data_IF_676102955756
#
_entry.id   IF_676102955756
#
_cell.length_a   1.000
_cell.length_b   1.000
_cell.length_c   1.000
_cell.angle_alpha   90.00
_cell.angle_beta   90.00
_cell.angle_gamma   90.00
#
_symmetry.space_group_name_H-M   'P 1'
#
loop_
_entity.id
_entity.type
_entity.pdbx_description
1 polymer ?
#
# COMPACT_ATOMS: atom_id res chain seq x y z
N UNK A 1 17.52 32.60 -14.10
CA UNK A 1 17.71 31.25 -13.76
C UNK A 1 17.20 29.81 -14.32
N UNK A 2 16.62 29.96 -15.57
CA UNK A 2 16.45 28.62 -16.03
C UNK A 2 17.09 28.21 -16.66
N UNK A 3 18.68 28.93 -17.44
CA UNK A 3 19.99 28.39 -17.72
C UNK A 3 20.81 27.51 -16.91
N UNK A 4 20.96 27.88 -15.42
CA UNK A 4 21.55 27.40 -14.34
C UNK A 4 20.62 26.30 -14.21
N UNK A 5 19.14 26.30 -13.94
CA UNK A 5 18.49 25.21 -12.82
C UNK A 5 18.49 24.27 -14.16
N UNK A 6 18.64 24.61 -15.72
CA UNK A 6 18.59 23.41 -16.59
C UNK A 6 19.75 22.80 -16.67
N UNK A 7 20.74 23.30 -16.36
CA UNK A 7 21.83 22.51 -16.12
C UNK A 7 22.15 21.78 -14.60
N UNK A 8 21.93 22.22 -13.98
CA UNK A 8 21.74 21.46 -12.84
C UNK A 8 20.34 20.61 -11.83
N UNK A 9 19.58 20.69 -13.04
CA UNK A 9 18.11 19.93 -12.90
C UNK A 9 18.32 18.39 -12.60
N UNK A 10 19.61 18.07 -13.39
CA UNK A 10 19.72 16.36 -13.62
C UNK A 10 20.53 15.78 -11.98
N UNK A 11 21.70 16.79 -11.93
CA UNK A 11 22.40 16.30 -10.45
C UNK A 11 20.99 16.70 -9.59
N UNK A 12 20.48 17.83 -8.89
CA UNK A 12 19.54 17.76 -8.38
C UNK A 12 19.01 17.27 -7.72
N UNK A 13 18.02 16.37 -8.97
CA UNK A 13 17.10 15.75 -9.19
C UNK A 13 17.97 14.52 -8.18
N UNK A 14 18.89 13.53 -9.13
CA UNK A 14 19.96 12.82 -8.30
C UNK A 14 19.37 13.03 -6.87
N UNK A 15 20.76 13.95 -6.47
CA UNK A 15 20.33 14.39 -5.29
C UNK A 15 19.41 13.69 -4.34
N UNK A 16 18.43 14.55 -4.57
CA UNK A 16 16.69 14.37 -3.83
C UNK A 16 16.60 12.78 -4.19
N UNK A 17 16.72 11.97 -5.16
CA UNK A 17 16.00 11.01 -5.25
C UNK A 17 16.96 9.75 -4.37
N UNK A 18 18.17 10.09 -4.27
CA UNK A 18 19.16 9.33 -3.41
C UNK A 18 19.17 9.32 -1.45
N UNK A 19 19.02 10.64 -1.34
CA UNK A 19 18.80 11.06 -0.51
C UNK A 19 17.14 10.71 0.49
N UNK A 20 16.23 11.06 -0.36
CA UNK A 20 15.23 10.57 -0.17
C UNK A 20 15.11 9.27 -0.09
N UNK A 21 15.57 8.53 -1.32
CA UNK A 21 15.26 6.93 -1.47
C UNK A 21 15.90 6.45 0.31
N UNK A 22 17.44 6.56 0.23
CA UNK A 22 17.89 6.79 1.19
C UNK A 22 17.26 6.63 2.81
N UNK A 23 16.43 7.67 2.80
CA UNK A 23 15.77 7.81 4.34
C UNK A 23 14.56 7.34 4.04
N UNK A 24 13.66 6.43 3.13
CA UNK A 24 12.38 6.22 3.49
C UNK A 24 12.81 4.44 3.90
N UNK A 25 14.08 4.21 3.19
CA UNK A 25 14.73 3.00 3.39
C UNK A 25 14.75 2.79 4.52
N UNK A 26 15.85 3.50 4.89
CA UNK A 26 16.28 3.86 6.61
C UNK A 26 15.17 3.83 7.45
N UNK A 27 13.74 4.39 7.37
CA UNK A 27 12.93 4.66 8.21
C UNK A 27 12.30 3.62 8.45
N UNK A 28 11.93 3.03 6.87
CA UNK A 28 11.30 1.28 7.30
C UNK A 28 11.93 0.37 8.05
N UNK A 29 13.28 -0.02 7.84
CA UNK A 29 13.95 -1.05 8.29
C UNK A 29 14.25 -0.38 10.25
N UNK A 30 13.76 0.68 10.04
CA UNK A 30 13.92 1.33 11.42
C UNK A 30 12.81 0.73 12.26
N UNK A 31 11.60 0.80 11.77
CA UNK A 31 10.62 0.40 12.32
C UNK A 31 10.71 -0.93 12.19
N UNK A 32 11.04 -2.26 11.85
CA UNK A 32 11.15 -3.22 11.71
C UNK A 32 12.16 -3.83 12.60
N UNK A 33 13.49 -3.22 12.66
CA UNK A 33 13.80 -3.11 14.28
C UNK A 33 13.22 -2.95 15.16
N UNK A 34 12.23 -1.79 15.18
CA UNK A 34 11.38 -2.40 16.69
C UNK A 34 9.82 -3.27 16.61
N UNK A 35 10.08 -4.36 15.91
CA UNK A 35 8.92 -4.94 15.52
C UNK A 35 7.60 -4.36 15.29
N UNK A 36 7.69 -3.15 14.53
CA UNK A 36 6.67 -2.94 13.46
C UNK A 36 6.99 -2.86 12.24
N UNK A 37 5.78 -2.39 11.53
CA UNK A 37 6.24 -2.97 9.92
C UNK A 37 5.70 -4.58 9.37
N UNK A 38 5.36 -5.38 10.39
CA UNK A 38 5.64 -6.87 10.66
C UNK A 38 4.29 -7.31 9.99
N UNK A 39 3.13 -6.82 10.13
CA UNK A 39 1.69 -7.86 9.88
C UNK A 39 1.57 -7.69 8.53
N UNK A 40 1.33 -6.89 7.78
CA UNK A 40 0.97 -7.51 6.22
C UNK A 40 2.23 -7.70 5.62
N UNK A 41 3.55 -7.34 5.97
CA UNK A 41 4.49 -7.84 5.22
C UNK A 41 5.28 -9.38 5.88
N UNK A 42 4.55 -10.14 7.03
CA UNK A 42 4.96 -11.58 6.98
C UNK A 42 3.41 -12.25 6.53
N UNK A 43 2.61 -11.64 5.52
CA UNK A 43 1.01 -12.04 5.19
C UNK A 43 1.65 -13.04 3.64
N UNK A 44 2.30 -11.28 3.33
CA UNK A 44 2.59 -11.35 1.93
C UNK A 44 4.10 -12.54 1.53
N UNK A 45 4.98 -12.74 2.60
CA UNK A 45 5.69 -13.33 2.53
C UNK A 45 5.12 -14.75 2.43
N UNK A 46 5.15 -15.13 3.79
CA UNK A 46 4.47 -16.59 3.87
C UNK A 46 3.38 -17.13 2.61
N UNK A 47 2.75 -16.14 1.92
CA UNK A 47 1.23 -16.45 0.99
C UNK A 47 2.73 -16.54 -0.18
N UNK A 48 3.58 -15.93 -0.74
CA UNK A 48 4.57 -16.11 -1.48
C UNK A 48 5.69 -16.92 -1.72
N UNK A 49 5.70 -17.61 -0.23
CA UNK A 49 7.03 -18.39 0.15
C UNK A 49 6.12 -19.70 0.22
N UNK A 50 5.06 -20.03 0.56
CA UNK A 50 3.83 -21.43 0.63
C UNK A 50 2.92 -21.24 -0.77
N UNK A 51 3.17 -20.67 -1.93
CA UNK A 51 3.08 -20.92 -3.04
C UNK A 51 3.56 -21.79 -3.60
N UNK A 52 2.80 -22.99 -3.86
CA UNK A 52 2.64 -24.76 -4.51
C UNK A 52 2.33 -24.32 -5.82
N UNK A 53 3.08 -24.00 -7.30
CA UNK A 53 1.92 -23.65 -8.41
C UNK A 53 0.81 -24.68 -8.56
N UNK A 54 1.12 -26.15 -8.17
CA UNK A 54 0.75 -26.93 -8.52
C UNK A 54 -0.66 -27.30 -7.64
N UNK A 55 -0.75 -27.25 -6.29
CA UNK A 55 -1.83 -27.75 -5.15
C UNK A 55 -2.21 -26.67 -3.85
N UNK A 56 -1.53 -25.71 -3.56
CA UNK A 56 -1.51 -25.70 -2.41
C UNK A 56 -1.71 -23.84 -2.80
N UNK A 57 -2.09 -22.91 -3.94
CA UNK A 57 -2.38 -21.76 -3.89
C UNK A 57 -3.95 -21.78 -3.15
N UNK A 58 -4.68 -22.46 -2.68
CA UNK A 58 -6.00 -21.85 -1.69
C UNK A 58 -5.58 -22.55 -0.62
N UNK A 59 -4.08 -23.20 -0.20
CA UNK A 59 -4.28 -23.19 1.61
C UNK A 59 -3.04 -22.76 1.90
N UNK A 60 -2.20 -21.91 1.46
CA UNK A 60 -0.85 -21.14 2.31
C UNK A 60 -1.63 -20.03 2.56
N UNK A 61 -3.24 -19.94 2.61
CA UNK A 61 -2.72 -18.12 3.36
C UNK A 61 -4.18 -18.85 4.38
N UNK A 62 -4.10 -19.19 5.24
CA UNK A 62 -4.81 -19.40 6.64
C UNK A 62 -5.27 -18.39 7.49
N UNK A 63 -4.85 -17.27 6.57
CA UNK A 63 -5.06 -15.62 7.74
C UNK A 63 -6.78 -15.50 7.72
N UNK A 64 -7.29 -16.71 7.26
CA UNK A 64 -8.97 -16.55 7.38
C UNK A 64 -9.94 -17.36 7.41
N UNK A 65 -9.00 -18.62 8.68
CA UNK A 65 -10.41 -19.29 9.29
C UNK A 65 -11.33 -19.05 10.32
N UNK A 66 -11.05 -17.93 10.65
CA UNK A 66 -11.82 -17.24 12.00
C UNK A 66 -12.85 -16.19 10.72
N UNK A 67 -12.70 -16.02 9.28
CA UNK A 67 -13.41 -15.02 8.61
C UNK A 67 -14.24 -15.74 7.63
N UNK A 68 -13.81 -17.17 7.70
CA UNK A 68 -14.48 -17.70 5.86
C UNK A 68 -13.73 -17.50 5.18
N UNK A 69 -12.99 -17.04 4.90
CA UNK A 69 -11.81 -17.35 3.48
C UNK A 69 -10.82 -18.14 3.44
N UNK A 70 -10.62 -18.87 2.27
CA UNK A 70 -9.90 -19.57 1.91
C UNK A 70 -8.42 -19.35 1.46
N UNK A 71 -8.06 -18.07 1.36
CA UNK A 71 -6.74 -17.42 0.92
C UNK A 71 -6.70 -15.65 0.94
N UNK A 72 -5.75 -15.08 0.98
CA UNK A 72 -4.89 -13.93 1.06
C UNK A 72 -5.94 -13.04 -0.15
N UNK A 73 -5.48 -14.21 -1.41
CA UNK A 73 -5.88 -13.90 -2.99
C UNK A 73 -7.45 -13.54 -3.11
N UNK A 74 -8.13 -13.81 -2.11
CA UNK A 74 -9.61 -13.99 -2.09
C UNK A 74 -10.16 -12.90 -0.98
N UNK A 75 -9.15 -12.33 -0.39
CA UNK A 75 -10.07 -10.87 0.38
C UNK A 75 -9.69 -9.68 -0.81
N UNK A 76 -8.19 -10.11 -1.65
CA UNK A 76 -8.29 -8.98 -2.41
C UNK A 76 -7.75 -9.54 -3.71
N UNK A 77 -8.49 -9.24 -5.03
CA UNK A 77 -7.72 -9.70 -6.28
C UNK A 77 -6.78 -9.16 -6.82
N UNK A 78 -5.78 -9.82 -6.43
CA UNK A 78 -4.16 -8.81 -6.68
C UNK A 78 -3.21 -10.10 -7.19
N UNK A 79 -3.36 -10.71 -8.45
CA UNK A 79 -2.68 -11.69 -8.86
C UNK A 79 -1.31 -11.17 -9.86
N UNK A 80 -1.12 -10.20 -9.77
CA UNK A 80 -0.14 -9.03 -10.18
C UNK A 80 1.02 -9.01 -8.67
N UNK A 81 1.10 -9.47 -7.74
CA UNK A 81 1.69 -9.99 -6.52
C UNK A 81 2.67 -11.00 -6.85
N UNK A 82 2.31 -11.75 -7.62
CA UNK A 82 3.29 -13.21 -7.83
C UNK A 82 4.26 -12.47 -8.59
N UNK A 83 4.59 -11.30 -9.25
CA UNK A 83 5.70 -10.67 -10.03
C UNK A 83 7.07 -10.13 -8.73
N UNK A 84 6.81 -10.11 -7.62
CA UNK A 84 7.33 -9.65 -6.36
C UNK A 84 8.42 -11.49 -5.88
N UNK A 85 7.38 -12.24 -6.02
CA UNK A 85 7.82 -13.96 -5.93
C UNK A 85 9.47 -14.51 -5.90
N UNK A 86 9.83 -13.70 -7.08
CA UNK A 86 11.40 -13.70 -7.34
C UNK A 86 12.00 -12.87 -6.45
N UNK A 87 12.02 -11.34 -5.89
CA UNK A 87 12.18 -10.74 -5.05
C UNK A 87 12.40 -11.20 -3.64
N UNK A 88 11.58 -11.62 -3.17
CA UNK A 88 11.13 -12.42 -1.85
C UNK A 88 11.79 -13.56 -1.41
N UNK A 89 12.54 -14.35 -2.92
CA UNK A 89 13.04 -15.62 -3.13
C UNK A 89 14.75 -15.03 -2.91
N UNK A 90 15.17 -13.93 -3.12
CA UNK A 90 16.84 -13.49 -3.25
C UNK A 90 16.54 -12.67 -1.78
N UNK A 91 15.89 -11.85 -1.82
CA UNK A 91 15.96 -10.77 -0.37
C UNK A 91 15.18 -10.71 0.78
N UNK A 92 14.48 -11.71 0.96
CA UNK A 92 13.67 -12.17 2.00
C UNK A 92 12.12 -11.00 2.05
N UNK A 93 11.88 -11.18 3.69
CA UNK A 93 10.85 -10.40 3.45
C UNK A 93 11.28 -8.18 3.10
N UNK A 94 12.55 -8.43 3.85
CA UNK A 94 12.76 -6.83 3.55
C UNK A 94 12.70 -6.07 2.04
N UNK A 95 12.94 -7.17 1.62
CA UNK A 95 12.87 -7.34 -0.16
C UNK A 95 11.39 -6.36 -0.53
N UNK A 96 10.57 -6.37 -0.06
CA UNK A 96 9.26 -6.00 -0.06
C UNK A 96 9.34 -4.96 0.31
N UNK A 97 9.74 -4.32 1.55
CA UNK A 97 9.91 -3.13 2.47
C UNK A 97 10.74 -2.18 1.38
N UNK A 98 11.98 -2.47 0.35
CA UNK A 98 12.37 -1.84 -0.19
C UNK A 98 11.61 -1.49 -1.80
N UNK A 99 10.74 -2.20 -1.96
CA UNK A 99 10.26 -2.61 -2.89
C UNK A 99 9.08 -1.11 -2.97
N UNK A 100 8.01 -1.17 -1.58
CA UNK A 100 7.23 -0.09 -1.47
C UNK A 100 8.32 1.29 -0.90
N UNK A 101 9.53 0.50 -0.27
CA UNK A 101 9.90 2.39 -0.22
C UNK A 101 10.58 3.26 -1.63
N UNK A 102 10.60 2.87 -2.45
CA UNK A 102 11.35 3.59 -3.71
C UNK A 102 10.34 3.02 -4.87
N UNK A 103 8.57 2.56 -4.87
CA UNK A 103 7.72 2.83 -5.04
C UNK A 103 7.17 4.44 -6.29
N UNK A 104 7.83 5.41 -5.19
CA UNK A 104 7.78 6.66 -5.42
C UNK A 104 8.52 7.51 -6.25
N UNK A 105 10.01 6.98 -5.77
CA UNK A 105 10.99 7.42 -6.89
C UNK A 105 10.45 6.56 -8.12
N UNK A 106 10.28 5.42 -8.52
CA UNK A 106 10.13 4.89 -9.72
C UNK A 106 8.82 6.28 -10.37
N UNK A 107 7.94 6.44 -9.41
CA UNK A 107 6.39 7.07 -9.87
C UNK A 107 7.16 8.59 -10.55
N UNK A 108 7.75 9.32 -9.97
CA UNK A 108 8.84 10.65 -10.08
C UNK A 108 9.34 10.71 -11.71
N UNK A 109 10.26 9.56 -11.32
CA UNK A 109 10.58 9.31 -12.92
C UNK A 109 10.50 8.99 -13.93
N UNK A 110 8.90 8.77 -13.79
CA UNK A 110 8.07 8.41 -15.23
C UNK A 110 7.14 9.82 -15.18
N UNK A 111 7.16 10.81 -13.86
CA UNK A 111 6.17 11.60 -13.94
C UNK A 111 6.84 12.81 -14.71
N UNK A 112 8.55 12.38 -14.34
CA UNK A 112 9.33 13.53 -14.89
C UNK A 112 9.84 13.47 -16.67
N UNK A 113 9.36 12.51 -16.61
CA UNK A 113 9.15 12.13 -18.33
C UNK A 113 7.88 12.30 -18.66
N UNK A 114 7.31 12.19 -18.21
CA UNK A 114 5.58 12.62 -19.08
C UNK A 114 5.30 14.33 -18.76
N UNK A 115 6.44 15.32 -17.68
CA UNK A 115 6.32 16.85 -17.50
C UNK A 115 7.49 17.08 -18.87
N UNK A 116 8.84 16.39 -18.95
CA UNK A 116 9.37 16.38 -20.33
C UNK A 116 8.48 16.64 -21.44
N UNK A 117 7.67 15.17 -21.92
CA UNK A 117 6.73 15.69 -22.51
C UNK A 117 6.43 16.77 -23.39
N UNK A 118 5.60 17.00 -21.92
CA UNK A 118 4.88 18.09 -21.97
C UNK A 118 5.55 19.96 -22.32
N UNK A 119 6.84 19.61 -22.52
CA UNK A 119 7.32 20.94 -22.03
C UNK A 119 7.55 21.60 -21.07
N UNK A 120 7.34 20.96 -19.78
CA UNK A 120 7.49 22.10 -18.62
C UNK A 120 8.90 22.46 -18.64
N UNK A 121 9.32 23.61 -18.11
CA UNK A 121 10.17 24.70 -17.65
C UNK A 121 10.87 23.79 -16.38
N UNK A 122 12.19 23.58 -16.74
CA UNK A 122 12.95 23.08 -15.54
C UNK A 122 12.62 23.45 -14.61
N UNK A 123 12.54 24.38 -13.53
CA UNK A 123 11.78 24.55 -12.47
C UNK A 123 10.05 24.22 -12.51
N UNK A 124 9.60 23.39 -12.95
CA UNK A 124 8.06 23.11 -12.74
C UNK A 124 8.06 21.26 -12.96
N UNK A 125 9.33 21.02 -13.48
CA UNK A 125 10.10 19.68 -13.28
C UNK A 125 10.50 19.45 -11.97
N UNK A 126 11.20 20.32 -11.42
CA UNK A 126 11.69 20.18 -9.92
C UNK A 126 10.60 20.42 -8.72
N UNK A 127 9.56 20.73 -9.14
CA UNK A 127 8.33 21.79 -8.59
C UNK A 127 7.49 20.21 -8.50
N UNK A 128 6.82 19.83 -9.73
CA UNK A 128 6.50 18.28 -9.09
C UNK A 128 6.64 17.14 -8.59
N UNK A 129 8.06 16.90 -8.80
CA UNK A 129 8.77 16.01 -8.39
C UNK A 129 8.89 16.48 -6.79
N UNK A 130 9.31 17.34 -6.28
CA UNK A 130 8.91 17.83 -5.06
C UNK A 130 7.77 17.74 -4.25
N UNK A 131 6.52 17.96 -4.99
CA UNK A 131 4.97 17.49 -4.25
C UNK A 131 5.15 16.08 -4.37
N UNK A 132 5.28 15.56 -5.82
CA UNK A 132 4.88 14.32 -5.45
C UNK A 132 5.80 12.88 -4.46
N UNK A 133 6.95 13.53 -4.19
CA UNK A 133 7.92 12.93 -3.38
C UNK A 133 7.52 13.13 -1.81
N UNK A 134 7.57 14.39 -1.66
CA UNK A 134 7.08 15.36 -0.49
C UNK A 134 5.76 15.28 0.45
N UNK A 135 5.14 14.67 -0.72
CA UNK A 135 3.69 14.80 -0.14
C UNK A 135 3.07 14.39 1.39
N UNK A 136 2.61 14.86 2.11
CA UNK A 136 2.56 14.00 3.69
C UNK A 136 1.82 12.85 3.45
N UNK A 137 0.85 12.84 3.02
CA UNK A 137 -0.40 11.81 2.71
C UNK A 137 0.64 10.49 2.01
N UNK A 138 1.53 10.80 1.30
CA UNK A 138 2.40 9.95 0.45
C UNK A 138 3.37 9.42 0.94
N UNK A 139 4.42 9.86 1.48
CA UNK A 139 4.85 9.72 2.92
C UNK A 139 4.43 8.78 4.04
N UNK A 140 3.27 9.07 4.30
CA UNK A 140 2.67 8.17 5.43
C UNK A 140 2.36 7.48 5.12
N UNK A 141 1.80 7.24 3.69
CA UNK A 141 0.94 5.96 3.44
C UNK A 141 2.35 4.68 3.06
N UNK A 142 3.33 5.38 2.68
CA UNK A 142 5.00 4.69 2.38
C UNK A 142 5.29 4.06 3.56
N UNK A 143 5.38 5.17 4.74
CA UNK A 143 5.90 4.82 6.14
C UNK A 143 5.06 3.09 6.11
N UNK A 144 3.50 3.04 6.03
CA UNK A 144 2.80 2.39 7.21
C UNK A 144 3.29 1.27 7.97
N UNK A 145 3.47 2.23 9.14
CA UNK A 145 3.85 1.54 10.30
C UNK A 145 3.90 0.48 10.83
N UNK A 146 2.16 -0.03 10.55
CA UNK A 146 1.77 -1.51 11.41
C UNK A 146 1.74 -2.47 10.60
N UNK A 147 1.39 -2.12 9.43
CA UNK A 147 1.74 -3.31 8.13
C UNK A 147 2.95 -3.53 7.73
N UNK A 148 3.68 -2.32 7.16
CA UNK A 148 4.83 -2.41 6.60
C UNK A 148 5.49 -2.46 5.46
N UNK A 149 4.53 -3.55 4.46
CA UNK A 149 4.07 -4.03 3.00
C UNK A 149 2.72 -3.86 2.80
N UNK A 150 2.24 -3.19 1.63
CA UNK A 150 0.72 -3.39 0.71
C UNK A 150 1.31 -3.48 -0.51
N UNK A 151 0.62 -4.20 -0.98
CA UNK A 151 0.83 -4.64 -2.14
C UNK A 151 0.38 -3.59 -3.29
N UNK A 152 -0.41 -2.61 -2.63
CA UNK A 152 -0.95 -1.27 -3.53
C UNK A 152 -0.15 -0.50 -4.06
N UNK A 153 1.49 -0.81 -3.40
CA UNK A 153 2.31 -0.07 -3.98
C UNK A 153 2.43 -0.38 -5.81
N UNK A 154 2.22 -1.51 -6.05
CA UNK A 154 2.45 -1.44 -7.29
C UNK A 154 1.71 -1.13 -8.18
N UNK A 155 0.59 -0.67 -8.04
CA UNK A 155 -0.03 0.46 -8.41
C UNK A 155 0.57 1.93 -8.90
N UNK A 156 2.10 1.89 -8.65
CA UNK A 156 2.84 3.16 -8.88
C UNK A 156 3.79 2.13 -9.85
N UNK A 157 4.18 1.48 -9.50
CA UNK A 157 5.14 0.44 -10.74
C UNK A 157 4.25 0.20 -12.04
N UNK A 158 3.39 -0.04 -11.96
CA UNK A 158 2.54 -0.45 -13.17
C UNK A 158 1.37 1.18 -14.01
N UNK A 159 1.30 2.15 -12.97
CA UNK A 159 0.52 2.87 -13.10
C UNK A 159 1.16 4.00 -13.63
N UNK A 160 2.54 4.44 -13.29
CA UNK A 160 3.26 5.18 -13.52
C UNK A 160 3.85 5.06 -14.89
N UNK A 161 4.68 4.18 -15.61
CA UNK A 161 4.59 4.39 -16.91
C UNK A 161 3.66 3.66 -17.47
N UNK A 162 2.65 2.97 -17.24
CA UNK A 162 0.97 3.37 -17.91
C UNK A 162 0.76 4.69 -17.85
N UNK A 163 0.80 5.46 -17.56
CA UNK A 163 0.55 7.16 -17.49
C UNK A 163 1.12 7.79 -18.81
N UNK A 164 2.90 7.49 -18.62
CA UNK A 164 3.76 8.07 -19.56
C UNK A 164 3.51 7.53 -20.79
N UNK A 165 3.35 5.77 -21.02
CA UNK A 165 2.99 4.94 -22.15
C UNK A 165 1.88 5.53 -23.15
N UNK A 166 1.05 5.85 -22.07
CA UNK A 166 -0.34 6.20 -22.70
C UNK A 166 -0.14 7.53 -23.58
N UNK A 167 0.28 8.76 -22.53
CA UNK A 167 0.39 10.10 -22.69
C UNK A 167 1.35 10.10 -24.26
N UNK A 168 2.54 9.69 -24.39
CA UNK A 168 3.70 9.30 -25.15
C UNK A 168 3.15 9.00 -26.68
N UNK A 169 1.80 8.04 -26.82
CA UNK A 169 1.50 7.43 -27.70
C UNK A 169 2.00 5.91 -27.49
N UNK A 170 2.50 5.44 -26.77
CA UNK A 170 2.83 4.01 -26.70
C UNK A 170 2.12 3.08 -26.62
N UNK A 171 1.05 2.76 -27.17
CA UNK A 171 -0.43 1.99 -26.81
C UNK A 171 -0.32 0.62 -26.95
N UNK A 172 0.76 -0.21 -27.43
CA UNK A 172 0.94 -2.03 -26.88
C UNK A 172 1.75 -2.00 -25.55
N UNK A 173 2.38 -1.42 -25.30
CA UNK A 173 2.49 -1.14 -23.75
C UNK A 173 1.98 -0.47 -23.07
N UNK A 174 1.17 0.82 -23.17
CA UNK A 174 0.06 0.71 -22.36
C UNK A 174 -0.99 -0.25 -21.87
N UNK A 175 -1.30 -1.02 -23.33
CA UNK A 175 -2.14 -1.88 -22.95
C UNK A 175 -1.57 -3.07 -21.91
N UNK A 176 -0.33 -3.13 -22.58
CA UNK A 176 -0.08 -4.40 -21.80
C UNK A 176 0.39 -4.27 -20.07
N UNK A 177 0.53 -3.08 -20.09
CA UNK A 177 0.64 -2.35 -18.40
C UNK A 177 -1.04 -1.85 -17.93
N UNK A 178 -1.32 -1.87 -18.59
CA UNK A 178 -2.92 -1.41 -17.92
C UNK A 178 -3.70 -3.34 -17.66
N UNK A 179 -3.04 -4.08 -18.58
CA UNK A 179 -3.86 -5.17 -17.87
C UNK A 179 -2.70 -5.65 -16.56
N UNK A 180 -1.61 -5.56 -16.46
CA UNK A 180 -1.21 -5.43 -14.76
C UNK A 180 -1.00 -4.72 -13.59
N UNK A 181 -1.71 -3.04 -13.90
CA UNK A 181 -2.45 -2.52 -13.72
C UNK A 181 -3.65 -2.75 -12.95
N UNK A 182 -4.77 -3.62 -13.60
CA UNK A 182 -5.91 -4.00 -13.36
C UNK A 182 -6.39 -5.33 -12.40
N UNK A 183 -4.73 -5.48 -12.39
CA UNK A 183 -4.72 -6.65 -11.62
C UNK A 183 -3.80 -6.78 -9.89
N UNK A 184 -3.40 -5.40 -9.87
CA UNK A 184 -2.79 -5.25 -8.74
C UNK A 184 -4.05 -5.05 -7.56
N UNK A 185 -5.12 -4.82 -7.92
CA UNK A 185 -6.01 -4.66 -6.83
C UNK A 185 -7.59 -4.66 -7.21
N UNK A 186 -8.43 -4.85 -6.90
CA UNK A 186 -9.97 -4.87 -7.28
C UNK A 186 -10.42 -3.11 -8.24
N UNK A 187 -10.04 -2.05 -7.14
CA UNK A 187 -10.24 -1.08 -7.12
C UNK A 187 -8.80 -0.28 -7.86
N UNK A 188 -8.13 -0.89 -8.51
CA UNK A 188 -7.28 0.01 -9.88
C UNK A 188 -8.28 0.18 -11.09
N UNK A 189 -9.46 -0.85 -11.13
CA UNK A 189 -10.56 -0.24 -12.25
C UNK A 189 -11.08 0.88 -11.94
N UNK A 190 -11.30 1.42 -11.37
CA UNK A 190 -11.58 2.78 -10.68
C UNK A 190 -10.97 4.01 -11.01
N UNK A 191 -9.62 3.96 -11.17
CA UNK A 191 -8.76 4.67 -11.96
C UNK A 191 -8.68 5.04 -13.60
N UNK A 192 -9.16 3.81 -13.83
CA UNK A 192 -9.36 3.74 -15.71
C UNK A 192 -10.82 4.22 -15.96
N UNK A 193 -11.73 3.81 -14.81
CA UNK A 193 -13.52 4.66 -14.84
C UNK A 193 -13.10 5.85 -15.24
N UNK A 194 -12.15 6.58 -14.27
CA UNK A 194 -12.44 8.16 -13.91
C UNK A 194 -11.26 8.63 -14.92
N UNK A 195 -10.53 7.61 -15.82
CA UNK A 195 -9.94 8.33 -16.28
C UNK A 195 -10.55 8.15 -18.23
N UNK A 196 -11.92 7.05 -18.05
CA UNK A 196 -12.00 7.25 -19.26
C UNK A 196 -13.25 8.64 -18.82
N UNK A 197 -13.59 8.39 -18.13
CA UNK A 197 -14.41 9.46 -17.80
C UNK A 197 -14.09 11.46 -17.69
N UNK A 198 -13.13 10.92 -17.55
CA UNK A 198 -12.28 12.41 -17.68
C UNK A 198 -11.79 12.73 -19.28
N UNK A 199 -11.65 11.60 -19.99
CA UNK A 199 -11.93 11.59 -21.41
C UNK A 199 -13.14 12.42 -21.92
N UNK A 200 -14.34 11.80 -21.45
CA UNK A 200 -15.49 12.37 -22.23
C UNK A 200 -16.04 13.86 -21.80
N UNK A 201 -15.87 14.26 -20.51
CA UNK A 201 -16.14 15.01 -20.14
C UNK A 201 -15.48 16.43 -20.54
N UNK A 202 -14.23 16.04 -20.41
CA UNK A 202 -12.55 17.19 -20.51
C UNK A 202 -11.49 17.00 -21.79
N UNK A 203 -11.53 16.18 -22.55
CA UNK A 203 -10.56 15.94 -23.19
C UNK A 203 -9.27 15.45 -22.79
N UNK A 204 -9.05 13.96 -22.14
CA UNK A 204 -8.06 13.86 -21.30
C UNK A 204 -6.85 13.21 -22.89
N UNK A 205 -5.57 13.09 -22.37
CA UNK A 205 -4.34 13.04 -23.05
C UNK A 205 -4.33 11.26 -23.38
N UNK A 206 -5.07 10.87 -21.87
CA UNK A 206 -4.62 9.20 -22.23
C UNK A 206 -5.00 8.23 -23.06
N UNK A 207 -6.66 9.20 -23.64
CA UNK A 207 -6.83 7.89 -24.74
C UNK A 207 -6.96 8.94 -26.02
N UNK A 208 -6.95 8.58 -26.78
CA UNK A 208 -6.91 9.30 -28.57
C UNK A 208 -8.12 8.88 -28.97
N UNK A 209 -8.45 7.71 -29.23
CA UNK A 209 -9.75 7.07 -30.06
C UNK A 209 -10.81 6.60 -28.78
N UNK A 210 -12.19 6.83 -29.16
CA UNK A 210 -13.60 5.94 -28.31
C UNK A 210 -13.12 4.79 -28.28
N UNK A 211 -12.34 4.02 -29.36
CA UNK A 211 -11.90 2.53 -29.02
C UNK A 211 -10.94 2.21 -28.29
N UNK A 212 -10.27 2.79 -28.20
CA UNK A 212 -9.31 2.69 -26.57
C UNK A 212 -10.00 2.66 -25.57
N UNK A 213 -10.93 3.68 -25.28
CA UNK A 213 -11.47 3.56 -23.91
C UNK A 213 -12.31 2.89 -23.52
N UNK A 214 -13.12 2.38 -24.49
CA UNK A 214 -14.16 1.25 -24.97
C UNK A 214 -13.55 -0.16 -23.97
N UNK A 215 -12.35 -0.56 -25.32
CA UNK A 215 -11.41 -1.70 -24.64
C UNK A 215 -10.87 -1.15 -22.79
N UNK A 216 -10.74 -0.16 -22.49
CA UNK A 216 -9.87 0.01 -21.37
C UNK A 216 -11.24 0.01 -20.10
N UNK A 217 -12.21 0.72 -20.55
CA UNK A 217 -13.35 0.61 -19.33
C UNK A 217 -13.68 -0.82 -19.43
N UNK A 218 -14.19 -1.28 -20.45
CA UNK A 218 -14.52 -2.67 -20.33
C UNK A 218 -13.71 -3.90 -20.03
N UNK A 219 -12.53 -3.66 -20.07
CA UNK A 219 -11.23 -4.79 -19.28
C UNK A 219 -10.98 -4.27 -17.59
N UNK A 220 -11.59 -2.76 -17.27
CA UNK A 220 -11.76 -2.31 -15.91
C UNK A 220 -12.78 -3.18 -15.53
N UNK A 221 -14.38 -2.56 -16.05
CA UNK A 221 -15.59 -3.67 -15.53
C UNK A 221 -15.27 -4.87 -15.27
N UNK A 222 -14.48 -5.82 -16.17
CA UNK A 222 -14.28 -7.03 -16.13
C UNK A 222 -13.46 -7.34 -14.69
N UNK A 223 -12.23 -6.51 -15.17
CA UNK A 223 -11.08 -7.26 -13.57
C UNK A 223 -12.23 -6.52 -12.29
N UNK A 224 -12.65 -5.46 -12.64
CA UNK A 224 -13.76 -5.06 -11.20
C UNK A 224 -14.59 -6.26 -10.82
N UNK A 225 -15.24 -6.87 -11.65
CA UNK A 225 -16.92 -7.86 -11.50
C UNK A 225 -15.81 -9.39 -11.46
N UNK A 226 -15.01 -9.69 -11.94
CA UNK A 226 -13.74 -10.75 -11.51
C UNK A 226 -13.30 -10.36 -10.53
N UNK A 227 -12.69 -9.70 -9.74
CA UNK A 227 -12.25 -9.64 -8.76
C UNK A 227 -13.42 -9.80 -7.11
N UNK A 228 -14.70 -8.78 -7.82
CA UNK A 228 -15.33 -8.69 -6.63
C UNK A 228 -16.45 -9.44 -6.38
N UNK A 229 -16.60 -10.08 -7.80
CA UNK A 229 -17.96 -10.94 -7.51
C UNK A 229 -17.47 -12.19 -8.20
N UNK A 230 -17.12 -12.52 -9.60
CA UNK A 230 -17.15 -13.88 -9.88
C UNK A 230 -15.67 -14.70 -8.96
N UNK A 231 -14.35 -14.04 -8.68
CA UNK A 231 -13.55 -15.04 -7.49
C UNK A 231 -13.78 -15.52 -6.83
N UNK A 232 -14.92 -14.51 -5.78
CA UNK A 232 -14.68 -14.90 -4.35
C UNK A 232 -16.09 -15.70 -4.23
N UNK A 233 -17.18 -15.94 -5.63
CA UNK A 233 -17.96 -16.84 -5.64
C UNK A 233 -17.53 -17.92 -5.93
N UNK A 234 -16.70 -18.01 -6.94
CA UNK A 234 -15.87 -19.44 -7.56
C UNK A 234 -15.14 -20.38 -6.36
N UNK A 235 -14.63 -19.38 -5.49
CA UNK A 235 -13.84 -19.61 -4.13
C UNK A 235 -15.00 -19.73 -3.11
N UNK A 236 -16.15 -19.75 -2.86
CA UNK A 236 -17.45 -20.17 -1.97
C UNK A 236 -17.31 -19.13 -0.47
N UNK A 237 -16.68 -17.58 -1.12
CA UNK A 237 -16.26 -16.81 0.20
C UNK A 237 -17.13 -15.55 0.07
N UNK A 238 -17.33 -15.01 0.92
CA UNK A 238 -18.32 -13.34 0.60
C UNK A 238 -16.89 -12.39 0.96
N UNK A 239 -17.18 -11.44 -0.09
CA UNK A 239 -16.09 -10.09 0.19
C UNK A 239 -16.26 -9.04 1.01
N UNK A 240 -15.43 -9.16 1.66
CA UNK A 240 -15.95 -8.58 3.39
C UNK A 240 -16.17 -6.95 2.64
N UNK A 241 -14.98 -6.19 2.11
CA UNK A 241 -15.28 -4.85 1.53
C UNK A 241 -16.44 -4.65 0.51
N UNK A 242 -16.98 -6.20 -0.19
CA UNK A 242 -18.30 -5.79 -1.26
C UNK A 242 -19.59 -5.34 -0.22
N UNK A 243 -19.59 -6.06 0.99
CA UNK A 243 -20.89 -6.56 2.08
C UNK A 243 -20.46 -5.01 2.57
N UNK A 244 -19.55 -4.54 2.94
CA UNK A 244 -19.20 -3.00 3.79
C UNK A 244 -19.91 -1.99 2.94
N UNK A 245 -19.36 -1.72 1.81
CA UNK A 245 -19.75 -0.90 0.41
C UNK A 245 -21.76 -1.26 0.36
N UNK A 246 -22.05 -2.11 0.04
CA UNK A 246 -23.20 -2.65 0.18
C UNK A 246 -23.84 -2.03 1.28
N UNK A 247 -23.22 -1.85 3.05
CA UNK A 247 -23.96 -1.54 4.01
C UNK A 247 -24.13 -0.12 3.85
N UNK A 248 -22.75 0.67 3.48
CA UNK A 248 -22.76 2.23 3.88
C UNK A 248 -23.68 2.71 2.05
N UNK A 249 -23.63 1.82 0.53
CA UNK A 249 -24.91 2.55 0.17
C UNK A 249 -25.81 2.23 0.19
N UNK A 250 -26.56 1.12 0.83
CA UNK A 250 -28.05 0.95 1.19
C UNK A 250 -28.66 1.89 2.15
N UNK A 251 -27.94 2.57 3.40
CA UNK A 251 -28.36 3.75 4.64
C UNK A 251 -27.72 4.81 4.20
N UNK A 252 -28.50 5.54 3.86
CA UNK A 252 -28.41 7.09 3.54
C UNK A 252 -28.01 7.95 4.31
N UNK A 253 -27.99 7.58 6.04
CA UNK A 253 -27.61 8.24 7.19
C UNK A 253 -26.08 7.78 7.43
N UNK A 254 -25.93 6.68 7.41
CA UNK A 254 -24.11 6.34 7.43
C UNK A 254 -23.58 7.17 6.00
N UNK A 255 -24.47 6.91 4.73
CA UNK A 255 -23.44 7.77 3.94
C UNK A 255 -23.26 9.40 3.92
N UNK A 256 -24.58 10.11 4.55
CA UNK A 256 -24.52 11.54 5.21
C UNK A 256 -23.37 11.67 6.33
N UNK A 257 -23.62 10.67 6.84
CA UNK A 257 -22.28 10.71 8.55
C UNK A 257 -20.99 10.78 7.83
N UNK A 258 -20.32 9.50 6.59
CA UNK A 258 -19.21 9.82 6.53
C UNK A 258 -18.84 10.78 5.85
N UNK A 259 -19.85 11.72 5.01
CA UNK A 259 -19.55 12.82 4.11
C UNK A 259 -19.23 14.06 4.70
N UNK A 260 -20.43 13.73 6.18
CA UNK A 260 -20.27 15.25 7.18
C UNK A 260 -18.88 15.55 7.92
N UNK A 261 -18.49 14.01 8.07
CA UNK A 261 -17.01 13.80 8.62
C UNK A 261 -15.72 13.69 8.22
N UNK A 262 -15.25 14.27 7.06
CA UNK A 262 -14.44 14.02 6.10
C UNK A 262 -13.26 14.99 6.92
N UNK A 263 -12.01 13.83 7.36
CA UNK A 263 -11.11 13.69 8.11
C UNK A 263 -10.07 15.03 7.44
N UNK A 264 -9.67 15.61 8.36
CA UNK A 264 -8.74 16.99 7.83
C UNK A 264 -7.33 16.17 6.96
N UNK A 265 -7.02 14.86 7.15
CA UNK A 265 -6.00 14.46 5.62
C UNK A 265 -6.55 14.61 4.60
N UNK A 266 -7.94 14.45 4.58
CA UNK A 266 -8.66 14.44 2.89
C UNK A 266 -8.38 16.12 2.61
N UNK A 267 -8.55 17.40 3.73
CA UNK A 267 -8.17 18.55 3.21
C UNK A 267 -7.01 18.65 2.79
N UNK A 268 -6.11 18.05 3.71
CA UNK A 268 -4.65 18.70 2.97
C UNK A 268 -3.98 17.73 1.91
N UNK A 269 -4.94 16.42 1.30
CA UNK A 269 -4.73 15.67 -0.10
C UNK A 269 -4.55 16.90 -0.85
N UNK A 270 -6.08 17.51 -1.20
CA UNK A 270 -6.49 18.57 -1.89
C UNK A 270 -5.69 19.74 -1.88
N UNK A 271 -5.44 20.44 -0.63
CA UNK A 271 -4.47 21.51 -0.75
C UNK A 271 -3.08 21.54 -1.46
N UNK A 272 -2.46 20.73 -0.97
CA UNK A 272 -1.07 20.76 -1.81
C UNK A 272 -1.38 20.26 -3.02
N UNK A 273 -2.32 19.53 -3.57
CA UNK A 273 -2.54 19.47 -5.36
C UNK A 273 -3.23 20.56 -5.72
N UNK A 274 -3.17 21.98 -5.80
CA UNK A 274 -4.49 22.56 -6.14
C UNK A 274 -3.75 23.03 -7.15
N UNK A 275 -2.53 22.71 -7.77
CA UNK A 275 -2.27 23.63 -9.25
C UNK A 275 -2.92 21.99 -10.36
N UNK A 276 -3.18 20.93 -9.73
CA UNK A 276 -3.89 20.02 -10.48
C UNK A 276 -5.95 20.44 -10.82
N UNK A 277 -5.67 21.30 -9.94
CA UNK A 277 -7.90 21.60 -10.55
C UNK A 277 -7.48 22.35 -12.08
N UNK A 278 -5.86 22.61 -12.60
CA UNK A 278 -6.13 23.00 -13.86
C UNK A 278 -6.56 22.16 -14.98
N UNK A 279 -6.35 20.21 -14.41
CA UNK A 279 -6.81 19.82 -15.47
C UNK A 279 -7.35 18.95 -14.38
N UNK A 280 -8.95 18.80 -14.74
CA UNK A 280 -10.13 18.43 -14.11
C UNK A 280 -10.51 16.82 -14.68
N UNK A 281 -9.86 16.79 -16.31
CA UNK A 281 -10.05 15.26 -16.76
C UNK A 281 -9.20 14.44 -16.13
N UNK A 282 -7.65 14.64 -15.75
CA UNK A 282 -6.87 14.16 -14.86
C UNK A 282 -7.38 13.78 -13.39
N UNK A 283 -7.95 14.93 -12.78
CA UNK A 283 -8.19 14.47 -11.18
C UNK A 283 -9.40 13.60 -11.36
N UNK A 284 -10.27 13.48 -12.19
CA UNK A 284 -11.60 12.06 -12.19
C UNK A 284 -11.21 10.97 -12.11
N UNK A 285 -9.67 10.73 -12.39
CA UNK A 285 -8.95 9.54 -12.28
C UNK A 285 -8.81 9.03 -10.84
N UNK A 286 -8.96 9.87 -9.81
CA UNK A 286 -8.70 9.81 -8.43
C UNK A 286 -10.32 9.85 -7.52
N UNK A 287 -11.26 10.69 -8.41
CA UNK A 287 -12.20 11.14 -7.62
C UNK A 287 -13.35 9.57 -7.42
N UNK A 288 -13.01 8.32 -7.88
CA UNK A 288 -14.24 7.60 -7.72
C UNK A 288 -13.45 6.85 -6.27
N UNK A 289 -12.29 6.65 -6.51
CA UNK A 289 -11.57 5.65 -5.27
C UNK A 289 -11.57 6.50 -3.87
N UNK A 290 -11.56 8.29 -4.34
CA UNK A 290 -11.38 9.15 -2.67
C UNK A 290 -12.92 8.62 -2.11
N UNK A 291 -13.87 8.90 -3.09
CA UNK A 291 -15.57 9.29 -2.84
C UNK A 291 -15.66 7.66 -2.12
N UNK A 292 -15.37 6.61 -2.46
CA UNK A 292 -15.18 5.25 -2.38
C UNK A 292 -14.56 5.08 -0.73
N UNK A 293 -13.28 5.24 -0.64
CA UNK A 293 -12.45 5.16 0.67
C UNK A 293 -13.09 6.72 1.93
N UNK A 294 -13.78 7.60 1.26
CA UNK A 294 -14.37 8.43 2.48
C UNK A 294 -15.84 7.91 2.84
N UNK A 295 -16.46 6.88 1.72
CA UNK A 295 -17.94 6.25 2.64
C UNK A 295 -17.61 5.10 3.65
N UNK A 296 -16.21 4.60 2.90
CA UNK A 296 -15.10 3.73 3.83
C UNK A 296 -14.72 4.02 4.93
N UNK A 297 -15.43 5.08 5.27
CA UNK A 297 -14.43 6.08 7.04
C UNK A 297 -13.21 5.88 6.84
N UNK A 298 -12.28 5.88 5.31
CA UNK A 298 -10.75 5.57 5.34
C UNK A 298 -9.97 6.90 5.62
N UNK A 299 -9.19 6.97 5.66
CA UNK A 299 -8.32 8.47 5.62
C UNK A 299 -7.06 8.37 4.61
N UNK A 300 -7.56 9.96 3.91
CA UNK A 300 -6.10 9.63 2.94
C UNK A 300 -4.19 9.08 2.84
N UNK A 301 -4.01 9.45 3.92
CA UNK A 301 -2.82 9.30 4.73
C UNK A 301 -2.67 7.22 4.45
N UNK A 302 -3.77 6.87 4.20
CA UNK A 302 -3.67 5.54 4.75
C UNK A 302 -2.99 4.99 2.88
N UNK A 303 -2.54 3.49 2.91
CA UNK A 303 -1.51 3.16 1.98
C UNK A 303 -2.55 3.81 0.52
N UNK A 304 -3.30 4.04 0.05
CA UNK A 304 -3.98 4.30 -1.01
C UNK A 304 -3.24 5.57 -0.85
N UNK A 305 -2.74 6.49 -0.76
CA UNK A 305 -2.72 8.02 -0.76
C UNK A 305 -1.93 7.69 -1.45
N UNK A 306 -0.49 6.36 -2.04
CA UNK A 306 0.34 6.94 -3.00
C UNK A 306 0.01 7.06 -4.29
N UNK A 307 -1.13 6.47 -4.70
CA UNK A 307 -2.11 6.56 -5.93
C UNK A 307 -2.52 7.59 -6.52
N UNK A 308 -2.92 8.43 -5.27
CA UNK A 308 -3.99 9.16 -5.14
C UNK A 308 -3.02 10.53 -4.88
N UNK A 309 -2.04 10.68 -4.45
CA UNK A 309 -0.92 11.95 -4.20
C UNK A 309 -0.39 11.74 -6.07
N UNK A 310 0.25 10.74 -6.42
CA UNK A 310 0.42 10.70 -8.09
C UNK A 310 -0.38 11.12 -8.94
N UNK A 311 -1.75 10.73 -8.99
CA UNK A 311 -2.22 11.15 -9.94
C UNK A 311 -2.89 12.37 -10.10
N UNK A 312 -2.49 12.95 -8.84
CA UNK A 312 -3.00 14.52 -8.07
C UNK A 312 -1.25 15.16 -8.62
N UNK A 313 -0.23 14.42 -8.73
CA UNK A 313 1.04 15.13 -8.84
C UNK A 313 0.80 15.56 -10.66
N UNK A 314 0.55 14.08 -11.54
CA UNK A 314 -0.12 14.23 -12.56
C UNK A 314 -0.56 15.37 -13.66
N UNK A 315 -1.98 15.44 -12.32
CA UNK A 315 -2.19 16.79 -12.57
C UNK A 315 -2.42 17.81 -12.57
N UNK A 316 -1.00 17.98 -12.01
CA UNK A 316 -0.58 19.27 -12.20
C UNK A 316 0.64 19.32 -12.64
N UNK A 317 1.55 18.11 -13.80
CA UNK A 317 1.99 17.78 -15.16
C UNK A 317 0.97 18.93 -16.16
N UNK A 318 -0.52 18.40 -16.16
CA UNK A 318 -1.14 18.74 -16.91
C UNK A 318 -1.48 20.32 -16.67
N UNK A 319 -2.01 20.66 -15.87
CA UNK A 319 -2.78 21.70 -15.57
C UNK A 319 -1.67 23.44 -15.37
N UNK A 320 -0.50 22.82 -14.65
CA UNK A 320 0.70 23.60 -14.90
C UNK A 320 0.77 24.58 -16.04
N UNK A 321 0.77 24.23 -16.80
CA UNK A 321 1.02 24.82 -18.39
C UNK A 321 -0.13 25.74 -18.58
N UNK A 322 -1.56 25.31 -18.28
CA UNK A 322 -2.34 26.02 -17.82
C UNK A 322 -2.22 27.36 -16.91
N UNK A 323 -2.14 27.00 -16.44
CA UNK A 323 -2.33 28.17 -14.85
C UNK A 323 -1.28 28.87 -14.95
N UNK A 324 0.41 28.34 -15.43
CA UNK A 324 1.35 29.38 -16.09
C UNK A 324 0.86 30.49 -17.22
N UNK A 325 0.23 30.24 -18.46
CA UNK A 325 -0.19 30.62 -19.32
C UNK A 325 -1.31 31.97 -19.04
N UNK A 326 -1.99 31.69 -18.04
CA UNK A 326 -3.18 32.26 -17.29
C UNK A 326 -2.44 33.37 -16.78
N UNK A 327 -1.72 33.21 -15.96
CA UNK A 327 -0.78 34.30 -14.67
C UNK A 327 0.54 35.03 -15.59
N UNK A 328 1.03 34.59 -16.53
CA UNK A 328 1.83 35.21 -17.49
C UNK A 328 1.25 36.05 -18.36
N UNK A 329 -0.15 35.39 -18.90
CA UNK A 329 -1.18 36.70 -19.36
C UNK A 329 -1.97 38.10 -18.95
N UNK A 330 -1.44 37.74 -17.59
CA UNK A 330 -1.77 38.63 -16.54
C UNK A 330 -0.72 39.54 -16.13
N UNK A 331 0.40 39.50 -16.55
CA UNK A 331 1.82 39.76 -15.87
C UNK A 331 2.10 39.38 -14.48
N UNK A 332 1.56 38.29 -13.97
CA UNK A 332 1.69 37.65 -12.60
C UNK A 332 3.07 36.20 -12.66
N UNK A 333 3.16 36.09 -13.88
CA UNK A 333 4.48 34.94 -13.89
C UNK A 333 5.52 35.11 -12.35
N UNK A 334 5.64 36.32 -11.99
CA UNK A 334 6.66 36.39 -11.08
C UNK A 334 5.61 35.92 -9.28
N UNK A 335 4.76 36.35 -9.12
CA UNK A 335 4.06 36.10 -8.07
C UNK A 335 3.56 35.26 -8.24
N UNK A 336 3.14 33.83 -9.15
CA UNK A 336 3.30 32.91 -9.22
C UNK A 336 4.33 31.85 -9.02
N UNK A 337 5.48 32.15 -9.46
CA UNK A 337 6.57 31.77 -9.19
C UNK A 337 7.43 31.55 -7.91
N UNK A 338 7.23 32.72 -6.93
CA UNK A 338 6.98 32.90 -5.63
C UNK A 338 6.09 31.88 -4.83
N UNK A 339 4.92 31.92 -5.05
CA UNK A 339 4.00 31.05 -4.45
C UNK A 339 4.35 29.63 -4.71
N UNK A 340 5.01 29.29 -6.15
CA UNK A 340 5.13 27.77 -6.06
C UNK A 340 6.55 27.34 -5.55
N UNK A 341 7.60 28.31 -5.31
CA UNK A 341 8.83 27.97 -4.19
C UNK A 341 8.22 27.76 -2.87
N UNK A 342 7.60 28.80 -2.16
CA UNK A 342 6.91 28.82 -1.32
C UNK A 342 5.98 27.86 -0.60
N UNK A 343 5.28 27.25 -1.71
CA UNK A 343 4.51 25.59 -1.83
C UNK A 343 5.67 24.65 -1.61
N UNK A 344 6.50 24.72 -2.53
CA UNK A 344 7.46 23.60 -2.76
C UNK A 344 8.15 23.63 -1.28
N UNK A 345 8.81 24.43 -0.32
CA UNK A 345 9.09 24.58 0.57
C UNK A 345 8.40 23.97 1.82
N UNK A 346 7.13 24.77 1.79
CA UNK A 346 6.20 24.21 2.96
C UNK A 346 5.57 22.43 2.71
N UNK A 347 5.76 21.72 1.25
CA UNK A 347 6.05 20.78 1.45
C UNK A 347 7.08 19.70 1.64
N UNK A 348 8.22 20.11 0.90
CA UNK A 348 9.51 19.22 1.82
C UNK A 348 9.59 19.37 2.83
N UNK A 349 9.14 20.57 3.73
CA UNK A 349 8.63 20.47 5.40
C UNK A 349 7.90 19.85 6.31
N UNK A 350 7.27 19.42 5.32
CA UNK A 350 5.79 18.81 5.82
C UNK A 350 6.07 17.53 6.29
N UNK A 351 6.06 17.04 4.57
CA UNK A 351 6.53 15.57 4.48
C UNK A 351 7.59 15.10 5.47
N UNK A 352 8.81 15.01 5.68
CA UNK A 352 9.47 14.61 6.40
C UNK A 352 9.02 14.66 7.82
N UNK A 353 8.55 15.91 8.51
CA UNK A 353 7.82 16.05 9.33
C UNK A 353 6.99 15.16 10.55
N UNK A 354 6.05 14.97 9.11
CA UNK A 354 4.77 13.85 9.40
C UNK A 354 5.61 12.33 9.61
N UNK A 355 6.58 12.07 8.88
CA UNK A 355 7.08 10.98 9.10
C UNK A 355 7.98 10.67 10.10
N UNK A 356 8.27 11.30 10.71
CA UNK A 356 9.13 11.98 12.35
C UNK A 356 8.73 11.74 13.13
N UNK A 357 7.37 12.32 13.20
CA UNK A 357 6.21 12.48 14.32
C UNK A 357 5.96 11.08 14.40
N UNK A 358 5.30 10.77 13.00
CA UNK A 358 4.56 9.16 13.06
C UNK A 358 5.32 8.33 13.57
N UNK A 359 6.90 8.05 13.40
CA UNK A 359 7.65 7.18 13.36
C UNK A 359 8.26 7.22 14.89
N UNK A 360 8.16 8.28 15.63
CA UNK A 360 8.92 8.32 16.95
C UNK A 360 7.68 8.52 17.94
N UNK A 361 5.91 8.23 17.33
CA UNK A 361 5.04 8.15 18.37
C UNK A 361 5.63 6.59 18.66
N UNK A 362 5.07 5.79 17.43
CA UNK A 362 4.57 4.50 17.55
C UNK A 362 6.32 3.86 18.45
N UNK A 363 7.23 4.30 18.11
CA UNK A 363 8.43 3.54 18.17
C UNK A 363 8.47 3.69 19.57
N UNK A 364 8.55 4.56 20.14
CA UNK A 364 8.20 4.82 21.26
C UNK A 364 6.67 4.48 22.50
N UNK A 365 5.67 4.21 21.76
CA UNK A 365 4.43 3.57 22.28
C UNK A 365 4.14 2.24 22.30
N UNK A 366 4.85 1.44 21.25
CA UNK A 366 4.08 0.08 20.85
C UNK A 366 5.40 -0.25 20.09
N UNK A 367 6.59 -0.03 19.90
CA UNK A 367 7.40 -0.76 19.32
C UNK A 367 8.36 -1.41 20.27
N UNK A 368 8.82 -2.90 20.29
CA UNK A 368 10.03 -3.92 20.96
C UNK A 368 10.95 -3.96 20.32
N UNK A 369 12.02 -3.91 20.67
CA UNK A 369 12.88 -5.11 20.31
C UNK A 369 13.15 -6.23 21.02
N UNK A 370 13.22 -7.12 19.88
CA UNK A 370 13.18 -8.39 20.08
C UNK A 370 14.80 -9.26 20.00
N UNK A 371 16.12 -9.37 20.92
CA UNK A 371 17.28 -9.65 20.54
C UNK A 371 16.94 -10.69 19.56
N UNK A 372 18.12 -11.47 18.71
CA UNK A 372 18.12 -12.65 17.84
C UNK A 372 18.31 -13.39 18.43
N UNK A 373 19.07 -13.56 20.04
CA UNK A 373 19.38 -15.17 20.83
C UNK A 373 17.70 -15.96 20.91
N UNK A 374 16.95 -14.35 21.38
CA UNK A 374 15.72 -14.75 21.92
C UNK A 374 14.84 -15.28 21.31
N UNK A 375 14.47 -14.93 20.18
CA UNK A 375 14.10 -15.39 18.64
C UNK A 375 14.49 -16.74 18.34
N UNK A 376 15.82 -16.98 18.17
CA UNK A 376 16.30 -18.31 17.99
C UNK A 376 16.15 -19.70 19.32
N UNK A 377 16.12 -18.81 19.91
CA UNK A 377 15.67 -20.20 21.04
C UNK A 377 14.41 -20.41 21.74
N UNK A 378 13.58 -19.03 21.70
CA UNK A 378 12.03 -19.30 21.29
C UNK A 378 11.94 -19.92 20.19
N UNK A 379 12.64 -20.34 19.28
CA UNK A 379 11.64 -21.04 17.50
C UNK A 379 12.82 -22.20 17.90
N UNK A 380 13.37 -22.72 18.83
CA UNK A 380 13.77 -23.83 18.96
C UNK A 380 13.19 -24.65 19.97
N UNK A 381 12.20 -23.94 21.07
CA UNK A 381 11.15 -24.81 21.93
C UNK A 381 10.01 -25.30 21.18
N UNK A 382 9.23 -24.54 19.83
CA UNK A 382 8.31 -25.18 19.30
C UNK A 382 8.87 -26.53 18.09
N UNK A 383 7.64 -26.73 17.84
CA UNK A 383 7.43 -27.62 16.30
C UNK A 383 7.20 -26.80 15.48
N UNK A 384 7.78 -26.17 14.47
CA UNK A 384 7.64 -25.28 13.36
C UNK A 384 6.60 -25.65 12.95
N UNK A 385 6.45 -26.91 12.25
CA UNK A 385 4.75 -27.46 11.80
C UNK A 385 3.70 -27.28 12.25
N UNK A 386 3.33 -27.08 13.51
CA UNK A 386 2.55 -26.37 14.09
C UNK A 386 2.00 -24.78 14.24
N UNK A 387 0.83 -25.01 14.34
CA UNK A 387 -0.36 -23.89 14.47
C UNK A 387 1.05 -22.71 15.39
N UNK A 388 1.21 -21.86 15.00
CA UNK A 388 1.85 -20.81 16.08
C UNK A 388 1.53 -19.21 16.23
N UNK A 389 0.81 -18.95 17.32
CA UNK A 389 0.48 -17.59 17.22
C UNK A 389 1.32 -16.76 17.70
N UNK A 390 2.33 -15.38 17.44
CA UNK A 390 3.37 -15.08 17.90
C UNK A 390 2.94 -13.63 18.06
N UNK A 391 3.02 -12.51 19.27
CA UNK A 391 2.94 -11.22 19.18
C UNK A 391 3.80 -10.36 17.69
N UNK A 392 2.85 -9.28 17.71
CA UNK A 392 3.47 -8.62 16.40
C UNK A 392 4.93 -8.15 16.09
N UNK A 393 4.98 -7.73 17.73
CA UNK A 393 6.54 -7.16 17.54
C UNK A 393 7.80 -8.40 17.54
N UNK A 394 7.15 -9.29 17.42
CA UNK A 394 8.25 -10.66 17.55
C UNK A 394 8.28 -11.14 16.22
N UNK A 395 7.38 -11.34 15.35
CA UNK A 395 6.70 -12.05 13.96
C UNK A 395 8.36 -11.89 13.05
N UNK A 396 9.18 -10.93 13.17
CA UNK A 396 10.56 -10.68 12.42
C UNK A 396 11.19 -11.69 13.18
N UNK A 397 11.10 -13.09 12.98
CA UNK A 397 12.20 -14.22 12.66
C UNK A 397 11.23 -15.41 12.94
N UNK A 398 9.88 -14.87 12.81
CA UNK A 398 8.92 -16.33 13.03
C UNK A 398 8.03 -16.24 11.42
N UNK A 399 8.19 -14.97 10.50
CA UNK A 399 7.07 -15.01 9.66
C UNK A 399 7.49 -15.82 8.78
N UNK A 400 8.11 -17.16 8.95
CA UNK A 400 8.50 -17.89 7.53
C UNK A 400 7.68 -18.98 7.78
N UNK A 401 7.39 -19.41 9.26
CA UNK A 401 6.56 -20.78 9.68
C UNK A 401 5.08 -21.19 9.24
N UNK A 402 4.75 -22.03 8.54
CA UNK A 402 4.11 -22.52 7.39
C UNK A 402 2.53 -22.37 7.96
N UNK A 403 2.52 -22.44 9.10
CA UNK A 403 1.03 -21.98 10.13
C UNK A 403 1.15 -20.77 10.97
N UNK A 404 1.96 -20.02 10.75
CA UNK A 404 2.16 -18.86 11.33
C UNK A 404 0.43 -18.30 11.64
N UNK A 405 -0.15 -17.99 12.95
CA UNK A 405 -1.40 -17.56 13.20
C UNK A 405 -1.10 -15.81 13.61
N UNK A 406 -2.12 -14.99 13.87
CA UNK A 406 -2.09 -13.76 14.69
C UNK A 406 -2.36 -13.85 15.91
N UNK A 407 -2.49 -13.22 16.89
CA UNK A 407 -2.59 -12.79 17.97
C UNK A 407 -4.38 -12.89 18.63
N UNK A 408 -4.79 -12.64 17.68
CA UNK A 408 -6.69 -12.92 18.08
C UNK A 408 -6.93 -14.24 17.75
N UNK A 409 -5.68 -15.48 16.87
CA UNK A 409 -5.95 -16.84 17.03
C UNK A 409 -5.34 -17.42 18.25
N UNK A 410 -5.03 -17.02 18.82
CA UNK A 410 -4.12 -17.49 19.73
C UNK A 410 -5.03 -18.63 20.06
N UNK A 411 -6.20 -19.01 20.68
CA UNK A 411 -6.79 -19.61 20.91
C UNK A 411 -6.52 -21.14 20.44
N UNK A 412 -6.67 -21.20 19.25
CA UNK A 412 -6.69 -22.47 18.06
C UNK A 412 -5.13 -22.61 17.79
N UNK A 413 -4.13 -22.14 18.25
CA UNK A 413 -2.58 -22.53 17.92
C UNK A 413 -2.14 -23.57 19.46
N UNK A 414 -0.90 -24.29 18.52
CA UNK A 414 -0.12 -25.07 20.00
C UNK A 414 0.51 -24.14 20.50
N UNK A 415 1.14 -23.51 19.79
CA UNK A 415 2.38 -22.74 20.51
C UNK A 415 1.63 -21.20 20.10
N UNK A 416 1.98 -20.59 21.57
CA UNK A 416 1.98 -18.66 21.74
C UNK A 416 3.07 -18.66 22.25
N UNK A 417 3.81 -17.61 21.60
CA UNK A 417 4.93 -16.45 21.77
C UNK A 417 4.59 -15.46 22.24
N UNK A 418 4.74 -14.72 23.31
CA UNK A 418 4.37 -13.27 23.50
C UNK A 418 5.63 -12.95 24.24
N UNK A 419 5.58 -11.67 24.58
CA UNK A 419 6.47 -10.35 25.01
C UNK A 419 5.81 -10.13 26.15
N UNK A 420 6.80 -10.38 27.39
CA UNK A 420 6.29 -10.07 28.91
C UNK A 420 6.27 -8.73 28.83
N UNK A 421 5.08 -8.58 29.95
CA UNK A 421 5.17 -7.06 30.12
C UNK A 421 4.14 -6.09 29.14
N UNK A 422 4.56 -6.71 27.60
CA UNK A 422 3.84 -5.71 26.78
C UNK A 422 2.09 -5.98 26.69
N UNK A 423 1.44 -4.55 26.82
CA UNK A 423 0.20 -4.71 27.01
C UNK A 423 -0.47 -4.66 25.55
N UNK A 424 -0.43 -6.33 25.40
CA UNK A 424 -1.49 -6.54 23.77
C UNK A 424 -2.32 -7.42 24.23
N UNK A 425 -3.57 -7.33 22.63
CA UNK A 425 -4.30 -8.44 23.23
C UNK A 425 -4.46 -9.74 22.93
N UNK A 426 -2.77 -10.03 22.69
CA UNK A 426 -2.34 -11.57 22.97
C UNK A 426 -2.06 -11.87 24.41
N UNK A 427 -1.38 -10.65 24.92
CA UNK A 427 -0.60 -10.66 26.30
C UNK A 427 -2.33 -10.90 27.19
N UNK A 428 -2.97 -10.23 26.69
CA UNK A 428 -4.54 -10.52 27.17
C UNK A 428 -5.03 -11.51 27.67
N UNK A 429 -4.96 -12.19 25.89
CA UNK A 429 -5.84 -13.71 25.83
C UNK A 429 -5.25 -14.78 26.72
N UNK A 430 -3.81 -14.52 26.34
CA UNK A 430 -2.55 -15.41 27.23
C UNK A 430 -3.10 -15.48 29.15
N UNK A 431 -2.86 -14.26 29.42
CA UNK A 431 -3.61 -13.96 31.03
C UNK A 431 -4.87 -14.75 31.64
N UNK A 432 -5.85 -13.73 30.79
CA UNK A 432 -6.81 -14.70 30.69
C UNK A 432 -7.16 -16.25 31.00
N UNK A 433 -6.37 -17.09 29.61
CA UNK A 433 -6.28 -18.61 30.06
C UNK A 433 -5.04 -19.21 29.99
N UNK A 434 -4.53 -18.68 31.21
CA UNK A 434 -2.90 -19.05 31.72
C UNK A 434 -2.52 -20.18 32.32
N UNK A 435 -4.09 -21.08 33.02
CA UNK A 435 -4.58 -21.96 33.60
C UNK A 435 -4.38 -23.37 32.76
N UNK A 436 -4.58 -23.02 31.63
CA UNK A 436 -4.58 -24.16 30.30
C UNK A 436 -3.44 -23.79 29.39
N UNK A 437 -2.32 -23.04 29.83
CA UNK A 437 -1.20 -22.81 29.18
C UNK A 437 -0.11 -23.89 29.46
N UNK A 438 0.79 -24.38 28.91
CA UNK A 438 1.99 -24.39 29.69
C UNK A 438 3.32 -23.42 29.62
N UNK A 439 3.98 -22.69 30.16
CA UNK A 439 5.54 -22.50 29.73
C UNK A 439 6.33 -23.10 29.08
N UNK A 440 7.01 -22.95 27.93
CA UNK A 440 8.07 -24.16 27.83
C UNK A 440 9.02 -23.31 27.23
N UNK A 441 8.97 -22.14 27.41
CA UNK A 441 10.36 -21.46 27.26
C UNK A 441 10.20 -20.24 27.96
N UNK A 442 11.16 -19.26 28.28
CA UNK A 442 11.23 -17.79 29.31
C UNK A 442 12.39 -17.21 29.11
N UNK A 443 12.64 -16.02 28.59
CA UNK A 443 13.55 -14.69 28.95
C UNK A 443 12.91 -13.87 29.19
N UNK A 444 14.09 -12.99 29.44
CA UNK A 444 13.86 -11.40 29.57
C UNK A 444 12.68 -10.34 28.72
N UNK A 445 12.46 -11.51 27.22
CA UNK A 445 11.94 -10.55 25.74
C UNK A 445 11.04 -11.73 25.29
N UNK A 446 10.95 -12.83 25.33
CA UNK A 446 9.68 -13.91 24.88
C UNK A 446 9.21 -15.03 25.99
N UNK A 447 8.14 -15.41 26.21
CA UNK A 447 7.54 -16.35 26.56
C UNK A 447 6.97 -17.47 25.23
N UNK A 448 7.02 -18.86 25.15
CA UNK A 448 6.70 -19.31 24.58
C UNK A 448 5.79 -20.20 25.32
N UNK A 449 4.40 -20.44 25.62
CA UNK A 449 3.32 -21.28 25.57
C UNK A 449 3.04 -22.68 24.48
N UNK A 450 2.72 -23.77 25.61
CA UNK A 450 2.13 -24.92 24.70
C UNK A 450 0.91 -24.65 24.94
N UNK A 451 0.26 -24.89 24.19
CA UNK A 451 -1.68 -25.40 24.32
C UNK A 451 -1.74 -27.00 24.65
N UNK A 452 -1.61 -27.65 25.70
CA UNK A 452 -1.76 -29.31 25.63
C UNK A 452 -2.37 -30.05 25.17
N UNK A 453 -3.89 -28.83 24.80
CA UNK A 453 -5.46 -29.48 24.30
C UNK A 453 -5.56 -29.05 23.25
N UNK A 454 -4.56 -28.25 22.66
CA UNK A 454 -4.71 -28.08 20.65
C UNK A 454 -3.68 -29.04 20.77
N UNK A 455 -3.79 -29.85 19.32
CA UNK A 455 -3.19 -30.70 18.69
C UNK A 455 -2.35 -30.16 17.93
N UNK A 456 -1.07 -30.43 17.30
CA UNK A 456 -0.44 -30.05 16.17
C UNK A 456 -1.57 -30.33 14.78
N UNK A 457 -1.28 -29.49 13.93
CA UNK A 457 -1.72 -29.63 12.78
C UNK A 457 -1.66 -30.95 11.86
N UNK A 458 -2.22 -32.30 11.69
CA UNK A 458 -1.37 -32.74 11.02
C UNK A 458 -1.43 -32.45 9.26
N UNK A 459 -0.61 -33.29 8.83
CA UNK A 459 -1.14 -32.81 7.07
C UNK A 459 -2.36 -32.76 6.56
N UNK A 460 -2.53 -32.14 5.13
CA UNK A 460 -3.95 -32.04 4.81
C UNK A 460 -3.89 -33.29 4.55
N UNK A 461 -3.50 -34.59 4.28
CA UNK A 461 -3.97 -36.08 4.08
C UNK A 461 -5.10 -36.50 5.41
N UNK A 462 -4.45 -36.00 6.64
CA UNK A 462 -4.31 -36.17 8.25
C UNK A 462 -6.76 -35.78 8.32
N UNK A 463 -5.97 -34.36 7.42
CA UNK A 463 -7.61 -33.37 7.38
C UNK A 463 -8.42 -33.89 6.58
N UNK A 464 -7.70 -34.70 5.48
CA UNK A 464 -9.12 -35.22 4.36
C UNK A 464 -9.27 -36.86 4.50
N UNK A 465 -8.32 -37.49 5.80
CA UNK A 465 -8.79 -38.49 6.33
C UNK A 465 -9.87 -38.70 7.80
N UNK A 466 -10.30 -37.54 8.14
CA UNK A 466 -11.42 -37.22 9.03
C UNK A 466 -11.21 -37.73 10.13
N UNK A 467 -9.54 -37.85 10.86
CA UNK A 467 -9.03 -37.52 12.30
C UNK A 467 -9.04 -37.01 11.89
N UNK A 468 -9.76 -35.11 12.95
CA UNK A 468 -9.65 -34.91 13.61
C UNK A 468 -10.41 -34.55 14.86
#
# INVERSE_FOLDING_TARGET
>A
MDDWLRRRLTPLLAVIFAVWGAYMVYMKFRLLHFGLATDDLFNYVNALYNTNFWDEWLFSARYELLRGAPSLLFNHWQPTLLVLWPLVQVGGAEALLVVQALAPLWAAVFLLKIAEHLGLKPFERLFVVVVCLFHPNLMAAIMDSLYGFHGTCLLLYFGAPLAWAAVTGRYVLAFVLLLFFLNVRENAALYVLGAAAGWIFFTNPFFTTRRQITIAATLAVLAFVGGLIVAPRLAGVVHEHAAHAESVLTHPVRMAHALSHMDSDWHNLYLWLWPGLAAPGTLLMMIPESVILILAEKKASHWYGMTLVFIGALAIVQGLPRVRAFAEGRGWGRALTILLCLHMAGIAIAGPKEVRGQTNKLVSRIGYYVPEASKINARAAIDTKCRTAVELQAMYGFGDLPYLQYPRQAMVSKYIITIPGLASGLAQIVESRKADLKVIFRDDHLTVFENPTVPCVLSLEAYREGTG
#
